data_IF_630073682976
#
_entry.id   IF_630073682976
#
_cell.length_a   1.000
_cell.length_b   1.000
_cell.length_c   1.000
_cell.angle_alpha   90.00
_cell.angle_beta   90.00
_cell.angle_gamma   90.00
#
_symmetry.space_group_name_H-M   'P 1'
#
loop_
_entity.id
_entity.type
_entity.pdbx_description
1 polymer ?
#
# COMPACT_ATOMS: atom_id res chain seq x y z
N UNK A 1 -9.64 -0.48 -7.65
CA UNK A 1 -10.02 -1.28 -6.51
C UNK A 1 -9.13 -1.77 -6.01
N UNK A 2 -8.68 -2.09 -5.07
CA UNK A 2 -7.63 -2.32 -4.14
C UNK A 2 -8.17 -3.65 -3.88
N UNK A 3 -8.29 -5.13 -4.84
CA UNK A 3 -8.46 -6.39 -3.88
C UNK A 3 -7.44 -6.47 -2.72
N UNK A 4 -7.69 -6.31 -1.56
CA UNK A 4 -7.50 -6.79 -0.49
C UNK A 4 -7.54 -8.54 -0.45
N UNK A 5 -6.40 -8.67 -1.43
CA UNK A 5 -6.70 -10.10 -1.29
C UNK A 5 -5.79 -10.68 0.08
N UNK A 6 -6.18 -10.74 0.70
CA UNK A 6 -6.07 -11.85 2.03
C UNK A 6 -5.37 -13.07 1.89
N UNK A 7 -4.47 -13.09 1.01
CA UNK A 7 -3.75 -14.41 0.83
C UNK A 7 -3.28 -15.39 2.24
N UNK A 8 -4.50 -16.43 1.95
CA UNK A 8 -3.68 -17.37 3.46
C UNK A 8 -2.39 -18.21 3.21
N UNK A 9 -1.57 -17.98 3.50
CA UNK A 9 -0.22 -18.63 3.25
C UNK A 9 -0.34 -20.36 3.22
N UNK A 10 -1.28 -20.79 4.32
CA UNK A 10 -1.84 -22.10 4.42
C UNK A 10 -2.30 -22.42 3.30
N UNK A 11 -3.40 -21.32 2.85
CA UNK A 11 -4.49 -21.93 1.64
C UNK A 11 -3.50 -22.51 0.39
N UNK A 12 -2.42 -21.36 0.46
CA UNK A 12 -1.84 -21.45 -1.00
C UNK A 12 -0.43 -22.49 -0.65
N UNK A 13 -0.27 -22.71 0.10
CA UNK A 13 0.96 -23.88 0.66
C UNK A 13 0.32 -24.88 0.76
N UNK A 14 -1.03 -25.35 0.45
CA UNK A 14 -2.13 -26.47 1.11
C UNK A 14 -1.80 -26.64 2.22
N UNK A 15 -1.53 -26.16 3.31
CA UNK A 15 -1.66 -26.14 4.85
C UNK A 15 -3.09 -26.20 5.49
N UNK A 16 -4.20 -25.50 4.37
CA UNK A 16 -4.85 -24.98 5.32
C UNK A 16 -5.70 -25.72 5.93
N UNK A 17 -6.11 -25.95 7.24
CA UNK A 17 -7.06 -26.88 8.07
C UNK A 17 -8.32 -26.46 7.67
N UNK A 18 -9.30 -27.09 6.88
CA UNK A 18 -10.43 -27.46 6.75
C UNK A 18 -11.17 -26.68 8.19
N UNK A 19 -10.53 -27.48 8.78
CA UNK A 19 -11.51 -27.25 10.40
C UNK A 19 -11.32 -26.27 11.22
N UNK A 20 -10.60 -25.61 10.76
CA UNK A 20 -10.31 -24.01 11.50
C UNK A 20 -11.64 -23.16 10.33
N UNK A 21 -12.52 -23.27 10.90
CA UNK A 21 -13.47 -22.65 10.30
C UNK A 21 -15.18 -23.36 10.44
N UNK A 22 -15.07 -24.20 11.15
CA UNK A 22 -16.07 -25.30 10.51
C UNK A 22 -17.59 -25.12 11.56
N UNK A 23 -17.25 -24.09 12.64
CA UNK A 23 -18.63 -23.13 13.05
C UNK A 23 -19.43 -22.22 12.52
N UNK A 24 -18.42 -21.70 11.43
CA UNK A 24 -18.19 -20.31 10.59
C UNK A 24 -18.90 -21.17 9.67
N UNK A 25 -18.93 -22.40 8.89
CA UNK A 25 -19.65 -23.08 8.06
C UNK A 25 -21.15 -23.57 8.56
N UNK A 26 -21.25 -23.88 9.42
CA UNK A 26 -21.99 -24.77 10.24
C UNK A 26 -22.97 -23.07 10.51
N UNK A 27 -22.79 -22.33 10.89
CA UNK A 27 -23.83 -21.39 10.83
C UNK A 27 -24.11 -20.55 9.52
N UNK A 28 -23.32 -20.40 8.51
CA UNK A 28 -23.56 -19.90 6.85
C UNK A 28 -24.70 -21.28 6.22
N UNK A 29 -24.25 -22.36 6.80
CA UNK A 29 -25.35 -23.65 6.60
C UNK A 29 -26.61 -23.72 6.87
N UNK A 30 -26.89 -23.11 8.32
CA UNK A 30 -28.53 -22.58 9.01
C UNK A 30 -29.65 -21.74 8.33
N UNK A 31 -30.48 -22.26 8.05
CA UNK A 31 -31.79 -21.58 7.54
C UNK A 31 -32.19 -20.30 8.77
N UNK A 32 -31.60 -20.11 9.39
CA UNK A 32 -32.31 -18.89 10.14
C UNK A 32 -32.07 -19.26 11.54
N UNK A 33 -32.81 -18.17 12.28
CA UNK A 33 -32.61 -17.84 13.64
C UNK A 33 -31.54 -17.87 14.37
N UNK A 34 -31.24 -17.14 13.38
CA UNK A 34 -30.05 -16.73 14.54
C UNK A 34 -29.66 -15.81 15.45
N UNK A 35 -28.83 -15.91 16.75
CA UNK A 35 -29.43 -15.29 18.30
C UNK A 35 -27.84 -14.67 18.03
N UNK A 36 -28.19 -13.57 18.91
CA UNK A 36 -27.06 -12.80 19.44
C UNK A 36 -25.62 -13.41 19.52
N UNK A 37 -25.73 -14.06 20.32
CA UNK A 37 -24.45 -14.80 20.20
C UNK A 37 -24.07 -15.28 19.16
N UNK A 38 -24.41 -15.64 17.54
CA UNK A 38 -24.11 -15.93 16.35
C UNK A 38 -23.43 -14.79 16.18
N UNK A 39 -23.36 -13.95 15.82
CA UNK A 39 -23.69 -12.60 15.71
C UNK A 39 -21.60 -12.16 16.50
N UNK A 40 -21.65 -12.37 17.47
CA UNK A 40 -20.68 -12.23 18.15
C UNK A 40 -20.04 -13.18 18.00
N UNK A 41 -19.90 -14.55 17.81
CA UNK A 41 -19.02 -15.05 17.00
C UNK A 41 -18.42 -14.97 15.91
N UNK A 42 -19.04 -14.16 15.09
CA UNK A 42 -18.32 -14.28 13.69
C UNK A 42 -17.88 -13.04 14.17
N UNK A 43 -18.03 -11.73 14.39
CA UNK A 43 -17.41 -10.49 14.88
C UNK A 43 -16.10 -11.33 15.66
N UNK A 44 -16.30 -12.11 16.27
CA UNK A 44 -15.02 -12.53 16.97
C UNK A 44 -14.00 -12.93 16.11
N UNK A 45 -14.39 -13.78 15.19
CA UNK A 45 -13.50 -14.46 14.45
C UNK A 45 -13.05 -13.39 13.16
N UNK A 46 -13.68 -12.61 13.17
CA UNK A 46 -13.29 -11.37 12.18
C UNK A 46 -12.50 -10.84 12.88
N UNK A 47 -12.29 -10.42 14.24
CA UNK A 47 -11.10 -9.77 14.90
C UNK A 47 -9.90 -10.48 14.87
N UNK A 48 -10.05 -11.67 15.25
CA UNK A 48 -9.21 -12.59 15.15
C UNK A 48 -8.03 -12.32 13.39
N UNK A 49 -9.06 -12.93 12.44
CA UNK A 49 -8.45 -12.99 11.20
C UNK A 49 -7.76 -11.59 11.13
N UNK A 50 -8.29 -10.71 10.96
CA UNK A 50 -7.78 -9.08 11.56
C UNK A 50 -6.42 -8.34 11.77
N UNK A 51 -6.36 -9.47 13.05
CA UNK A 51 -5.45 -9.13 13.90
C UNK A 51 -3.87 -9.54 13.72
N UNK A 52 -4.34 -10.96 12.82
CA UNK A 52 -3.05 -12.20 12.26
C UNK A 52 -2.73 -11.31 10.90
N UNK A 53 -2.87 -10.09 10.43
CA UNK A 53 -2.89 -9.79 8.58
C UNK A 53 -1.61 -9.09 8.68
N UNK A 54 -1.09 -8.24 9.54
CA UNK A 54 0.45 -7.49 9.80
C UNK A 54 1.11 -8.43 10.12
N UNK A 55 1.02 -9.09 11.41
CA UNK A 55 2.12 -10.43 11.93
C UNK A 55 2.31 -11.22 10.85
N UNK A 56 1.50 -11.84 10.14
CA UNK A 56 1.32 -12.73 8.74
C UNK A 56 2.55 -11.90 8.02
N UNK A 57 2.26 -10.72 7.24
CA UNK A 57 2.97 -10.15 6.59
C UNK A 57 4.70 -9.92 6.83
N UNK A 58 4.66 -9.67 8.22
CA UNK A 58 6.36 -9.70 8.76
C UNK A 58 6.71 -11.00 9.01
N UNK A 59 6.24 -12.02 8.47
CA UNK A 59 6.66 -13.06 8.65
C UNK A 59 6.76 -14.10 7.50
N UNK A 60 6.08 -13.73 6.66
CA UNK A 60 6.35 -13.07 4.95
C UNK A 60 7.99 -12.96 4.65
N UNK A 61 7.82 -11.93 4.86
CA UNK A 61 8.86 -10.60 4.87
C UNK A 61 9.77 -11.03 5.21
N UNK A 62 10.23 -11.86 6.73
CA UNK A 62 11.26 -12.07 7.47
C UNK A 62 11.80 -13.65 6.74
N UNK A 63 10.54 -14.53 6.28
CA UNK A 63 11.24 -15.82 5.87
C UNK A 63 11.83 -15.52 4.16
N UNK A 64 11.56 -14.14 3.53
CA UNK A 64 12.12 -13.43 2.35
C UNK A 64 10.75 -14.13 1.15
N UNK A 65 9.91 -14.43 1.53
CA UNK A 65 8.34 -14.93 0.55
C UNK A 65 8.04 -14.00 -0.12
N UNK A 66 8.02 -12.79 0.44
CA UNK A 66 7.26 -11.39 0.09
C UNK A 66 8.52 -10.25 0.23
N UNK A 67 8.78 -9.49 -0.71
CA UNK A 67 9.16 -8.07 -0.28
C UNK A 67 8.19 -6.94 0.24
N UNK A 68 7.59 -6.42 1.26
CA UNK A 68 6.41 -5.49 1.34
C UNK A 68 7.40 -3.88 0.79
N UNK A 69 6.23 -3.64 -0.15
CA UNK A 69 6.63 -1.65 0.04
C UNK A 69 5.77 -0.91 0.77
N UNK A 70 6.22 0.33 0.61
CA UNK A 70 5.61 1.23 1.35
C UNK A 70 4.91 2.21 0.65
N UNK A 71 3.91 3.36 0.57
CA UNK A 71 3.51 4.62 0.26
C UNK A 71 3.83 5.68 0.98
N UNK A 72 4.17 6.82 0.27
CA UNK A 72 3.62 8.15 1.67
C UNK A 72 2.26 8.24 2.14
N UNK A 73 2.32 8.76 3.70
CA UNK A 73 1.80 8.15 4.86
C UNK A 73 -0.33 8.59 4.23
N UNK A 74 -0.44 9.77 3.65
CA UNK A 74 -1.79 10.15 3.31
C UNK A 74 -2.16 9.89 1.79
N UNK A 75 -1.17 8.95 1.07
CA UNK A 75 -1.47 8.44 -0.52
C UNK A 75 -1.48 9.78 -1.39
N UNK A 76 -0.67 10.95 -0.99
CA UNK A 76 -0.60 12.24 -1.97
C UNK A 76 -0.02 11.70 -3.46
N UNK A 77 -0.24 12.60 -4.26
CA UNK A 77 0.29 12.50 -5.82
C UNK A 77 1.60 13.46 -5.30
N UNK A 78 2.39 13.31 -5.20
CA UNK A 78 3.65 13.55 -4.39
C UNK A 78 4.19 14.84 -5.66
N UNK A 79 4.72 14.96 -6.94
CA UNK A 79 4.58 15.46 -7.94
C UNK A 79 3.97 16.61 -8.00
N UNK A 80 2.68 16.67 -7.23
CA UNK A 80 1.67 17.92 -7.63
C UNK A 80 2.28 18.45 -5.92
N UNK A 81 2.67 18.03 -5.31
CA UNK A 81 2.95 18.78 -3.61
C UNK A 81 4.27 19.73 -4.61
N UNK A 82 5.26 19.35 -5.10
CA UNK A 82 6.19 19.81 -5.39
C UNK A 82 6.48 20.89 -6.46
N UNK A 83 5.32 21.20 -7.25
CA UNK A 83 5.18 21.96 -8.15
C UNK A 83 4.48 22.95 -7.69
N UNK A 84 4.23 24.57 -8.24
CA UNK A 84 3.36 25.53 -7.97
C UNK A 84 2.84 24.92 -9.25
N UNK A 85 1.28 26.18 -8.50
CA UNK A 85 -0.24 25.68 -9.94
C UNK A 85 0.25 25.40 -11.10
N UNK A 86 -0.42 25.04 -11.98
CA UNK A 86 -0.85 24.88 -13.26
C UNK A 86 -1.75 25.18 -14.19
N UNK A 87 -1.67 25.38 -15.42
CA UNK A 87 -2.54 25.35 -16.43
C UNK A 87 -3.07 24.73 -17.45
N UNK A 88 -4.51 24.49 -17.21
CA UNK A 88 -5.65 23.60 -18.06
C UNK A 88 -4.91 23.83 -19.45
N UNK A 89 -5.55 22.86 -20.50
CA UNK A 89 -5.75 22.93 -21.45
C UNK A 89 -6.49 23.80 -22.09
N UNK A 90 -7.53 24.34 -21.30
CA UNK A 90 -9.09 25.38 -21.42
C UNK A 90 -8.51 26.86 -20.94
N UNK A 91 -7.21 26.91 -20.75
CA UNK A 91 -6.72 28.10 -20.06
C UNK A 91 -7.02 28.18 -18.50
N UNK A 92 -7.67 27.36 -17.93
CA UNK A 92 -7.77 27.73 -16.80
C UNK A 92 -6.43 27.66 -15.56
N UNK A 93 -6.11 28.61 -14.81
CA UNK A 93 -5.26 28.19 -14.09
C UNK A 93 -5.74 27.73 -12.76
N UNK A 94 -4.83 26.75 -12.44
CA UNK A 94 -4.60 26.25 -10.90
C UNK A 94 -3.74 27.21 -10.06
N UNK A 95 -4.06 27.89 -9.08
CA UNK A 95 -3.03 29.14 -8.05
C UNK A 95 -2.99 27.67 -7.22
N UNK A 96 -1.70 27.28 -6.88
CA UNK A 96 -1.14 26.40 -6.37
C UNK A 96 0.28 26.86 -5.49
N UNK A 97 0.72 27.27 -4.38
CA UNK A 97 2.35 27.07 -4.34
C UNK A 97 3.02 25.75 -3.68
N UNK A 98 4.48 25.83 -3.85
CA UNK A 98 4.65 23.98 -3.95
C UNK A 98 4.70 24.40 -2.43
N UNK A 99 4.71 23.05 -2.26
CA UNK A 99 4.65 22.56 -0.35
C UNK A 99 5.73 21.40 -0.18
N UNK A 100 7.21 21.33 -0.39
CA UNK A 100 8.19 20.02 -0.59
C UNK A 100 7.74 19.88 0.89
N UNK A 101 7.61 20.53 1.71
CA UNK A 101 8.09 20.11 3.28
C UNK A 101 7.14 18.83 3.76
N UNK A 102 5.78 18.69 2.60
CA UNK A 102 5.01 18.25 3.23
C UNK A 102 5.24 16.52 2.85
N UNK A 103 5.64 16.83 1.36
CA UNK A 103 6.50 15.17 0.78
C UNK A 103 7.50 14.84 2.03
N UNK A 104 8.13 15.52 2.35
CA UNK A 104 8.93 15.25 3.21
C UNK A 104 8.33 14.41 4.73
N UNK A 105 7.25 15.06 4.81
CA UNK A 105 6.82 14.66 5.92
C UNK A 105 6.01 13.27 6.07
N UNK A 106 5.45 13.24 4.67
CA UNK A 106 4.87 11.56 4.32
C UNK A 106 5.49 10.72 3.94
N UNK A 107 6.72 11.22 3.63
CA UNK A 107 7.76 10.11 3.54
C UNK A 107 8.54 9.98 4.65
N UNK A 108 8.60 10.70 5.64
CA UNK A 108 9.14 10.22 7.00
C UNK A 108 8.57 9.54 8.08
N UNK A 109 6.68 9.77 7.71
CA UNK A 109 5.65 9.14 8.79
C UNK A 109 5.45 8.10 8.43
N UNK A 110 5.69 8.09 6.98
CA UNK A 110 5.17 6.41 6.02
C UNK A 110 5.90 5.52 6.31
N UNK A 111 7.52 5.99 6.20
CA UNK A 111 8.23 5.07 6.73
C UNK A 111 8.34 4.68 8.17
N UNK A 112 8.05 5.64 9.09
CA UNK A 112 8.00 4.85 10.77
C UNK A 112 7.00 4.31 10.93
N UNK A 113 5.51 4.40 10.41
CA UNK A 113 4.46 3.61 10.47
C UNK A 113 4.49 2.41 10.40
N UNK A 114 5.42 2.15 8.71
CA UNK A 114 5.57 0.57 8.47
C UNK A 114 6.69 0.12 9.32
N UNK A 115 7.67 1.02 9.76
CA UNK A 115 8.42 0.28 10.94
C UNK A 115 8.25 0.16 12.00
N UNK A 116 7.03 0.22 12.30
CA UNK A 116 5.93 0.54 13.56
C UNK A 116 5.28 -0.64 13.83
N UNK A 117 4.65 -1.04 12.67
CA UNK A 117 3.72 -2.18 12.35
C UNK A 117 4.35 -3.20 11.98
N UNK A 118 5.24 -3.23 11.44
CA UNK A 118 5.86 -4.39 10.63
C UNK A 118 7.08 -4.96 11.01
N UNK A 119 7.52 -4.28 11.81
CA UNK A 119 9.34 -4.16 12.72
C UNK A 119 10.27 -4.32 11.63
N UNK A 120 10.15 -3.75 10.92
CA UNK A 120 11.78 -3.41 9.72
C UNK A 120 11.26 -2.35 8.87
N UNK A 121 12.11 -2.13 7.73
CA UNK A 121 12.45 -0.33 7.16
C UNK A 121 12.04 -1.23 5.91
N UNK A 122 10.71 -0.56 4.88
CA UNK A 122 10.90 -1.29 3.56
C UNK A 122 12.21 -0.15 2.39
N UNK A 123 12.06 -1.36 0.99
CA UNK A 123 13.48 -0.57 0.47
C UNK A 123 12.40 -0.14 -0.69
N UNK A 124 11.54 -0.90 -1.19
CA UNK A 124 10.67 -0.49 -2.60
C UNK A 124 9.43 0.72 -1.67
N UNK A 125 9.17 1.34 -2.49
CA UNK A 125 7.88 2.42 -2.42
C UNK A 125 6.80 2.55 -3.94
N UNK A 126 5.84 2.27 -3.23
CA UNK A 126 4.39 2.59 -4.51
C UNK A 126 3.99 4.12 -4.83
N UNK A 127 4.53 4.79 -5.42
CA UNK A 127 4.39 6.18 -5.36
C UNK A 127 2.72 6.32 -5.74
N UNK A 128 2.05 7.27 -5.27
CA UNK A 128 0.49 7.45 -5.31
C UNK A 128 -0.07 7.52 -6.98
N UNK A 129 -0.60 6.67 -7.28
CA UNK A 129 -1.23 6.60 -8.87
C UNK A 129 0.08 6.52 -9.35
N UNK A 130 1.27 5.62 -9.22
CA UNK A 130 2.43 5.28 -9.86
C UNK A 130 3.34 6.72 -10.43
N UNK A 131 2.92 7.95 -9.69
CA UNK A 131 2.93 9.68 -10.12
C UNK A 131 4.36 9.60 -9.87
N UNK A 132 5.29 10.14 -10.78
CA UNK A 132 6.91 10.29 -10.50
C UNK A 132 7.42 11.44 -10.89
N UNK A 133 8.17 12.14 -10.53
CA UNK A 133 9.14 13.76 -10.66
C UNK A 133 10.41 13.33 -10.45
N UNK A 134 11.53 14.40 -10.83
CA UNK A 134 12.60 14.78 -10.92
C UNK A 134 12.91 14.80 -9.52
N UNK A 135 12.45 15.99 -9.35
CA UNK A 135 12.34 16.57 -7.79
C UNK A 135 12.21 15.69 -6.71
N UNK A 136 11.11 14.51 -6.75
CA UNK A 136 11.35 13.65 -5.73
C UNK A 136 12.39 12.72 -5.44
N UNK A 137 12.82 12.41 -6.67
CA UNK A 137 14.03 11.34 -6.11
C UNK A 137 14.79 11.37 -5.12
N UNK A 138 15.63 12.67 -4.62
CA UNK A 138 16.63 13.00 -3.32
C UNK A 138 15.54 12.75 -2.20
N UNK A 139 14.51 13.42 -1.72
CA UNK A 139 13.94 13.29 -0.63
C UNK A 139 12.73 11.92 -0.19
N UNK A 140 12.92 11.08 -1.19
CA UNK A 140 12.74 9.67 -1.52
C UNK A 140 13.90 8.84 -1.06
N UNK A 141 14.88 8.93 -1.20
CA UNK A 141 15.82 8.13 -1.25
C UNK A 141 16.93 8.43 0.48
N UNK A 142 16.85 10.04 0.65
CA UNK A 142 16.97 10.33 1.84
C UNK A 142 16.21 9.56 2.91
N UNK A 143 15.46 9.37 2.84
CA UNK A 143 14.26 8.26 3.58
C UNK A 143 14.71 7.26 3.76
N UNK A 144 15.73 6.56 3.07
CA UNK A 144 16.33 4.91 2.59
C UNK A 144 15.09 4.32 1.95
N UNK A 145 14.31 4.75 0.95
CA UNK A 145 13.93 4.17 -0.44
C UNK A 145 15.05 3.80 -1.69
N UNK A 146 15.12 2.76 -2.01
CA UNK A 146 16.23 2.52 -3.06
C UNK A 146 15.54 2.40 -3.93
N UNK A 147 14.11 2.02 -4.32
CA UNK A 147 13.24 1.72 -5.85
C UNK A 147 12.03 2.37 -5.47
N UNK A 148 11.49 2.56 -6.81
CA UNK A 148 9.94 2.96 -7.22
C UNK A 148 9.62 2.01 -8.21
N UNK A 149 8.36 1.94 -7.72
CA UNK A 149 7.43 1.59 -9.12
C UNK A 149 6.94 2.70 -10.09
N UNK A 150 6.99 2.75 -10.86
CA UNK A 150 6.34 3.94 -12.16
C UNK A 150 5.57 2.82 -13.63
N UNK A 151 4.56 3.49 -13.89
CA UNK A 151 4.27 3.00 -15.49
C UNK A 151 5.42 2.79 -16.51
N UNK A 152 5.05 1.93 -17.40
CA UNK A 152 5.80 1.57 -18.93
C UNK A 152 5.40 3.11 -19.98
N UNK A 153 4.71 3.80 -19.45
CA UNK A 153 4.29 5.35 -20.67
C UNK A 153 5.51 6.32 -19.70
N UNK A 154 5.44 6.17 -18.99
CA UNK A 154 6.90 7.25 -18.26
C UNK A 154 8.20 6.48 -18.53
N UNK A 155 8.44 5.14 -18.97
CA UNK A 155 9.46 5.18 -19.18
C UNK A 155 9.88 4.81 -20.93
N UNK A 156 8.43 4.60 -21.13
CA UNK A 156 9.07 5.12 -22.96
C UNK A 156 9.53 6.63 -23.14
N UNK A 157 8.94 7.64 -22.12
CA UNK A 157 9.05 9.02 -22.51
C UNK A 157 10.17 9.37 -22.25
N UNK A 158 11.17 8.35 -21.31
CA UNK A 158 12.50 8.78 -21.01
C UNK A 158 13.50 8.15 -21.77
N UNK A 159 13.02 7.04 -22.55
CA UNK A 159 13.99 6.68 -23.32
C UNK A 159 13.63 7.12 -24.59
N UNK A 160 12.91 8.18 -25.11
CA UNK A 160 12.75 9.12 -26.36
C UNK A 160 14.00 9.52 -26.31
N UNK A 161 15.40 9.38 -26.81
CA UNK A 161 16.32 10.46 -26.85
C UNK A 161 16.22 10.93 -28.47
N UNK A 162 15.20 11.23 -28.79
CA UNK A 162 15.08 11.94 -30.31
C UNK A 162 14.73 13.52 -30.62
N UNK A 163 14.71 14.07 -29.21
CA UNK A 163 14.75 15.33 -29.45
C UNK A 163 15.72 16.49 -28.78
N UNK A 164 16.85 16.14 -28.69
CA UNK A 164 18.28 16.41 -29.37
C UNK A 164 19.20 16.67 -30.55
N UNK A 165 18.34 17.38 -31.58
CA UNK A 165 19.03 17.94 -32.66
C UNK A 165 18.05 18.65 -33.10
#
# INVERSE_FOLDING_TARGET
MWYLYQFSPDYVLGEYDVTIGQGLIDLFMQPGQYSHADLMYVIDKQHEHMANVLPMYSQLAASGQVELTTTPYYHPIMPLLMMDGWTMEDGIRVNKESWPEDVQNHLITGMNLFEEKLGFRPTGMWPSEEAVSPAMVEPVSDVGIQWMVTDEEILMKSTDVMAIY
#
